data_IF_550562483813
#
_entry.id   IF_550562483813
#
_cell.length_a   1.000
_cell.length_b   1.000
_cell.length_c   1.000
_cell.angle_alpha   90.00
_cell.angle_beta   90.00
_cell.angle_gamma   90.00
#
_symmetry.space_group_name_H-M   'P 1'
#
loop_
_entity.id
_entity.type
_entity.pdbx_description
1 polymer ?
#
# COMPACT_ATOMS: atom_id res chain seq x y z
N UNK A 1 10.77 -3.11 26.28
CA UNK A 1 9.83 -2.46 25.67
C UNK A 1 10.08 -1.34 24.82
N UNK A 2 10.05 -2.19 23.58
CA UNK A 2 10.56 -0.73 22.46
C UNK A 2 9.53 -0.68 21.28
N UNK A 3 9.04 0.33 22.13
CA UNK A 3 7.87 0.91 21.02
C UNK A 3 8.36 1.12 19.61
N UNK A 4 8.13 0.50 18.54
CA UNK A 4 8.20 0.05 17.25
C UNK A 4 7.74 1.67 16.88
N UNK A 5 8.09 2.76 16.93
CA UNK A 5 7.50 4.19 16.44
C UNK A 5 7.48 3.60 14.92
N UNK A 6 6.30 3.67 14.46
CA UNK A 6 5.53 3.53 13.01
C UNK A 6 6.57 4.16 12.03
N UNK A 7 7.79 4.12 12.02
CA UNK A 7 8.84 5.00 10.98
C UNK A 7 8.76 5.07 9.57
N UNK A 8 9.08 5.90 8.70
CA UNK A 8 8.89 5.85 7.36
C UNK A 8 9.61 4.76 6.72
N UNK A 9 9.38 3.88 5.75
CA UNK A 9 9.68 3.09 5.56
C UNK A 9 11.10 3.48 4.72
N UNK A 10 12.27 2.91 4.86
CA UNK A 10 13.63 3.60 4.08
C UNK A 10 13.20 3.61 2.51
N UNK A 11 12.56 2.68 1.98
CA UNK A 11 12.27 3.21 0.48
C UNK A 11 11.57 3.82 0.11
N UNK A 12 10.89 4.35 1.19
CA UNK A 12 9.85 5.49 1.38
C UNK A 12 10.14 7.20 1.40
N UNK A 13 8.87 7.59 1.26
CA UNK A 13 9.08 8.99 1.48
C UNK A 13 8.00 9.79 2.61
N UNK A 14 7.84 10.00 3.68
CA UNK A 14 6.83 10.03 4.23
C UNK A 14 6.32 11.73 4.63
N UNK A 15 5.46 12.56 4.44
CA UNK A 15 4.91 13.73 4.74
C UNK A 15 3.62 13.58 5.00
N UNK A 16 3.23 14.00 6.12
CA UNK A 16 1.91 14.88 6.85
C UNK A 16 1.16 13.57 6.18
N UNK A 17 1.04 12.37 6.57
CA UNK A 17 0.15 11.64 6.76
C UNK A 17 0.26 10.98 4.81
N UNK A 18 1.18 11.36 4.18
CA UNK A 18 1.27 10.85 2.68
C UNK A 18 2.75 10.00 3.04
N UNK A 19 2.80 8.58 2.34
CA UNK A 19 4.00 7.72 2.57
C UNK A 19 4.08 7.55 0.96
N UNK A 20 4.75 7.60 0.24
CA UNK A 20 5.53 8.03 -1.14
C UNK A 20 6.43 6.65 -1.37
N UNK A 21 6.28 5.83 -2.12
CA UNK A 21 6.87 4.80 -2.24
C UNK A 21 6.71 4.37 -3.71
N UNK A 22 6.48 5.59 -4.72
CA UNK A 22 6.25 5.36 -6.57
C UNK A 22 7.48 5.34 -6.97
N UNK A 23 7.61 4.56 -8.27
CA UNK A 23 8.78 4.62 -9.03
C UNK A 23 10.04 4.75 -8.19
N UNK A 24 9.55 3.10 -7.35
CA UNK A 24 11.40 2.56 -6.27
C UNK A 24 11.76 1.55 -6.92
N UNK A 25 10.74 0.77 -7.69
CA UNK A 25 11.37 -0.67 -8.22
C UNK A 25 10.73 -1.62 -7.61
N UNK A 26 9.98 -1.20 -6.30
CA UNK A 26 9.36 -2.10 -5.63
C UNK A 26 8.45 -3.46 -5.97
N UNK A 27 8.88 -4.78 -5.78
CA UNK A 27 8.33 -5.97 -6.01
C UNK A 27 7.53 -6.73 -4.58
N UNK A 28 7.13 -7.19 -4.83
CA UNK A 28 6.37 -8.17 -3.48
C UNK A 28 7.35 -8.33 -2.98
N UNK A 29 8.21 -8.76 -3.09
CA UNK A 29 9.71 -9.49 -1.96
C UNK A 29 10.26 -8.41 -0.97
N UNK A 30 10.01 -6.92 -1.50
CA UNK A 30 11.07 -5.72 -1.11
C UNK A 30 10.05 -4.84 -0.75
N UNK A 31 8.44 -5.33 -0.86
CA UNK A 31 7.31 -3.79 0.04
C UNK A 31 7.36 -4.26 1.46
N UNK A 32 7.23 -2.96 2.11
CA UNK A 32 7.31 -2.97 3.42
C UNK A 32 5.98 -3.45 4.18
N UNK A 33 6.00 -4.29 4.63
CA UNK A 33 5.34 -5.18 5.64
C UNK A 33 4.23 -4.06 6.30
N UNK A 34 4.82 -3.02 6.74
CA UNK A 34 3.80 -2.00 7.61
C UNK A 34 4.14 -0.55 7.12
N UNK A 35 3.18 0.18 7.55
CA UNK A 35 3.49 2.06 6.85
C UNK A 35 2.77 2.20 8.48
N UNK A 36 2.97 3.72 8.67
CA UNK A 36 1.99 4.93 9.84
C UNK A 36 1.13 4.41 9.47
N UNK A 37 0.54 4.28 11.14
CA UNK A 37 -0.81 3.76 10.83
C UNK A 37 -2.08 5.22 10.89
N UNK A 38 -0.95 6.44 10.85
CA UNK A 38 -1.56 7.68 10.44
C UNK A 38 -1.75 8.24 8.80
N UNK A 39 -1.60 6.95 8.11
CA UNK A 39 -1.69 7.23 6.44
C UNK A 39 -2.78 7.42 6.07
N UNK A 40 -3.03 8.63 5.33
CA UNK A 40 -3.81 9.07 4.80
C UNK A 40 -3.64 8.92 3.20
N UNK A 41 -2.98 8.74 2.64
CA UNK A 41 -2.55 8.46 0.99
C UNK A 41 -1.43 7.36 1.02
N UNK A 42 -1.62 6.10 0.16
CA UNK A 42 -0.05 5.52 0.16
C UNK A 42 -0.63 5.77 -1.66
N UNK A 43 1.46 5.62 -1.86
CA UNK A 43 1.66 5.91 -3.40
C UNK A 43 2.48 4.80 -3.47
N UNK A 44 2.24 3.56 -3.95
CA UNK A 44 3.22 2.11 -4.92
C UNK A 44 2.70 2.66 -6.25
N UNK A 45 2.14 3.55 -6.72
CA UNK A 45 2.23 3.31 -8.39
C UNK A 45 3.63 3.12 -9.58
N UNK A 46 3.63 3.26 -9.70
CA UNK A 46 4.83 2.85 -11.22
C UNK A 46 5.72 1.98 -10.32
N UNK A 47 5.95 0.64 -9.85
CA UNK A 47 6.63 -0.09 -9.61
C UNK A 47 6.11 -1.53 -10.01
N UNK A 48 6.97 -2.59 -9.70
CA UNK A 48 7.02 -3.83 -10.00
C UNK A 48 6.13 -5.04 -9.64
N UNK A 49 5.28 -4.32 -8.91
CA UNK A 49 4.38 -4.72 -7.57
C UNK A 49 3.30 -5.90 -9.16
N UNK A 50 3.35 -7.25 -8.64
CA UNK A 50 1.96 -8.03 -8.96
C UNK A 50 1.32 -8.74 -8.24
N UNK A 51 1.33 -8.34 -6.60
CA UNK A 51 0.29 -8.44 -5.81
C UNK A 51 0.88 -7.99 -4.80
N UNK A 52 -0.39 -7.78 -3.86
CA UNK A 52 0.02 -7.33 -1.95
C UNK A 52 -0.06 -7.97 -1.24
N UNK A 53 0.85 -8.13 -0.02
CA UNK A 53 0.65 -9.00 0.89
C UNK A 53 -0.56 -8.62 1.12
N UNK A 54 -1.31 -10.39 2.14
CA UNK A 54 -2.55 -9.50 2.31
C UNK A 54 -2.42 -8.91 3.76
N UNK A 55 -3.46 -8.39 3.97
CA UNK A 55 -3.75 -7.38 4.87
C UNK A 55 -3.11 -6.18 5.04
N UNK A 56 -2.28 -5.40 4.09
CA UNK A 56 -0.89 -4.43 3.91
C UNK A 56 -1.87 -3.29 4.16
N UNK A 57 -2.94 -3.26 3.27
CA UNK A 57 -4.10 -1.72 3.75
C UNK A 57 -4.85 -2.02 4.95
N UNK A 58 -5.01 -2.82 5.29
CA UNK A 58 -6.35 -3.00 6.56
C UNK A 58 -5.79 -2.82 7.88
N UNK A 59 -4.15 -2.63 8.30
CA UNK A 59 -3.47 -2.14 8.57
C UNK A 59 -3.73 -0.32 8.98
N UNK A 60 -4.22 -0.04 7.81
CA UNK A 60 -4.12 1.62 7.73
C UNK A 60 -5.29 2.08 8.11
N UNK A 61 -6.08 2.35 8.55
CA UNK A 61 -7.77 2.75 9.28
C UNK A 61 -7.83 4.19 9.00
N UNK A 62 -6.91 5.06 8.35
CA UNK A 62 -7.16 6.20 8.31
C UNK A 62 -6.76 6.45 6.58
N UNK A 63 -6.52 5.60 6.15
CA UNK A 63 -6.75 5.39 4.63
C UNK A 63 -7.25 6.04 3.48
N UNK A 64 -7.27 7.09 2.93
CA UNK A 64 -8.33 7.09 2.07
C UNK A 64 -8.33 7.29 0.32
N UNK A 65 -6.48 6.93 0.02
CA UNK A 65 -6.17 7.09 -1.20
C UNK A 65 -5.06 5.86 -0.97
N UNK A 66 -5.24 5.02 -2.32
CA UNK A 66 -4.04 4.39 -2.66
C UNK A 66 -3.60 4.56 -4.15
N UNK A 67 -2.87 5.20 -4.67
CA UNK A 67 -2.28 4.87 -5.96
C UNK A 67 -1.59 3.86 -6.28
N UNK A 68 -1.92 2.47 -6.84
CA UNK A 68 -1.45 1.81 -7.46
C UNK A 68 -1.30 1.03 -9.01
N UNK A 69 -1.37 2.18 -9.77
CA UNK A 69 -1.51 2.33 -11.29
C UNK A 69 -0.07 1.80 -11.61
N UNK A 70 0.09 1.36 -12.81
CA UNK A 70 1.59 1.53 -13.36
C UNK A 70 2.52 0.16 -12.63
N UNK A 71 1.52 -0.61 -12.24
CA UNK A 71 2.37 -1.79 -11.90
C UNK A 71 1.79 -2.93 -12.75
N UNK A 72 2.49 -4.56 -12.91
CA UNK A 72 2.24 -5.54 -13.89
C UNK A 72 1.40 -6.59 -12.70
N UNK A 73 0.21 -5.69 -12.12
CA UNK A 73 -0.94 -7.13 -11.42
C UNK A 73 -0.72 -8.14 -12.47
N UNK A 74 -0.68 -9.29 -11.23
CA UNK A 74 -0.69 -10.73 -12.23
C UNK A 74 -2.39 -11.34 -11.12
N UNK A 75 -2.72 -11.69 -12.51
CA UNK A 75 -4.24 -12.28 -12.53
C UNK A 75 -4.12 -13.58 -11.99
N UNK A 76 -3.26 -13.75 -10.69
CA UNK A 76 -3.81 -14.87 -10.05
C UNK A 76 -4.36 -15.30 -8.46
N UNK A 77 -4.00 -16.50 -7.81
CA UNK A 77 -4.14 -16.23 -6.71
C UNK A 77 -3.80 -15.47 -5.73
N UNK A 78 -2.97 -14.88 -6.10
CA UNK A 78 -1.89 -13.53 -5.29
C UNK A 78 -2.92 -12.38 -5.44
N UNK A 79 -4.10 -12.17 -5.79
CA UNK A 79 -4.55 -10.95 -6.42
C UNK A 79 -5.69 -10.77 -5.46
N UNK A 80 -6.30 -11.73 -5.13
CA UNK A 80 -7.30 -11.99 -4.06
C UNK A 80 -7.54 -10.81 -3.69
N UNK A 81 -6.62 -11.01 -2.56
CA UNK A 81 -6.93 -9.58 -1.34
C UNK A 81 -6.88 -8.50 -2.19
N UNK A 82 -6.03 -7.58 -3.22
CA UNK A 82 -6.41 -6.56 -3.67
C UNK A 82 -7.69 -6.52 -4.22
N UNK A 83 -8.15 -7.51 -5.08
CA UNK A 83 -9.64 -7.25 -5.74
C UNK A 83 -10.71 -7.11 -4.66
N UNK A 84 -10.96 -7.95 -3.42
CA UNK A 84 -11.64 -7.78 -2.00
C UNK A 84 -11.20 -6.23 -1.25
N UNK A 85 -9.96 -5.83 -1.27
CA UNK A 85 -9.95 -4.58 -0.71
C UNK A 85 -10.80 -3.77 -1.61
N UNK A 86 -10.10 -3.70 -3.03
CA UNK A 86 -11.09 -3.07 -4.15
C UNK A 86 -12.23 -2.71 -4.27
N UNK A 87 -13.15 -4.01 -3.97
CA UNK A 87 -14.70 -4.18 -4.62
C UNK A 87 -15.14 -3.51 -2.83
N UNK A 88 -14.20 -3.43 -1.81
CA UNK A 88 -14.72 -2.73 -0.79
C UNK A 88 -14.91 -1.63 -0.74
N UNK A 89 -13.81 -0.61 -1.78
CA UNK A 89 -13.52 0.51 -1.25
C UNK A 89 -14.92 1.00 -2.71
N UNK A 90 -15.21 0.37 -3.77
CA UNK A 90 -16.13 0.95 -4.44
C UNK A 90 -17.77 1.14 -4.19
N UNK A 91 -17.85 0.35 -2.73
CA UNK A 91 -19.38 0.62 -2.40
C UNK A 91 -19.10 2.31 -1.44
N UNK A 92 -18.28 2.99 -1.64
CA UNK A 92 -17.80 3.73 -0.75
C UNK A 92 -17.51 5.05 -1.72
N UNK A 93 -17.57 5.33 -2.93
CA UNK A 93 -17.11 6.16 -4.44
C UNK A 93 -16.63 7.26 -3.79
N UNK A 94 -15.26 7.01 -4.24
CA UNK A 94 -14.23 7.99 -5.07
C UNK A 94 -12.99 7.96 -3.88
N UNK A 95 -12.05 6.91 -4.60
CA UNK A 95 -11.02 6.44 -4.82
C UNK A 95 -10.48 5.82 -6.17
#
# INVERSE_FOLDING_TARGET
>A
MSAAQLSCPELCTCVAGVVDCSKRGLTTASLPTSFPEHTTQIHLNDNHLTALPNGLLDSLPSLRLAALHGNPWSCDCGILYLRGWLLKQSNHASI
#
